data_IF_090072602326
#
_entry.id   IF_090072602326
#
_cell.length_a   1.000
_cell.length_b   1.000
_cell.length_c   1.000
_cell.angle_alpha   90.00
_cell.angle_beta   90.00
_cell.angle_gamma   90.00
#
_symmetry.space_group_name_H-M   'P 1'
#
loop_
_entity.id
_entity.type
_entity.pdbx_description
1 polymer ?
#
# COMPACT_ATOMS: atom_id res chain seq x y z
N UNK A 1 31.64 20.89 -3.09
CA UNK A 1 31.74 19.66 -3.26
C UNK A 1 30.38 19.32 -4.11
N UNK A 2 29.92 18.79 -5.07
CA UNK A 2 28.90 18.67 -5.82
C UNK A 2 28.40 16.68 -5.40
N UNK A 3 27.33 16.45 -5.10
CA UNK A 3 26.97 14.68 -4.80
C UNK A 3 26.51 15.20 -5.87
N UNK A 4 27.10 14.31 -6.72
CA UNK A 4 26.45 13.40 -7.88
C UNK A 4 25.02 12.62 -7.10
N UNK A 5 24.48 13.14 -6.94
CA UNK A 5 23.03 11.85 -6.74
C UNK A 5 22.68 10.77 -8.13
N UNK A 6 23.50 9.74 -7.31
CA UNK A 6 22.81 9.03 -8.60
C UNK A 6 21.72 8.56 -8.23
N UNK A 7 20.88 8.61 -9.49
CA UNK A 7 19.39 8.01 -9.48
C UNK A 7 18.72 7.07 -8.88
N UNK A 8 18.66 7.21 -7.34
CA UNK A 8 18.07 6.47 -6.73
C UNK A 8 16.28 5.64 -7.28
N UNK A 9 16.70 4.66 -7.43
CA UNK A 9 15.39 4.73 -8.56
C UNK A 9 14.36 4.08 -7.55
N UNK A 10 13.67 4.89 -6.81
CA UNK A 10 12.39 4.97 -6.49
C UNK A 10 11.29 4.99 -7.29
N UNK A 11 10.13 4.19 -7.01
CA UNK A 11 8.96 3.81 -8.06
C UNK A 11 7.80 3.77 -7.31
N UNK A 12 6.86 4.96 -6.93
CA UNK A 12 5.71 5.18 -6.18
C UNK A 12 4.68 4.56 -7.00
N UNK A 13 3.97 3.40 -6.42
CA UNK A 13 3.21 2.68 -7.33
C UNK A 13 1.51 3.37 -7.07
N UNK A 14 1.08 3.54 -7.99
CA UNK A 14 -0.49 3.86 -8.03
C UNK A 14 -1.37 3.44 -6.50
N UNK A 15 -2.07 3.85 -5.91
CA UNK A 15 -2.51 3.86 -4.75
C UNK A 15 -3.88 3.02 -5.34
N UNK A 16 -3.87 1.89 -4.73
CA UNK A 16 -4.68 0.47 -5.27
C UNK A 16 -5.81 0.16 -4.31
N UNK A 17 -6.77 0.63 -4.92
CA UNK A 17 -8.31 0.49 -4.26
C UNK A 17 -9.04 -1.36 -3.83
N UNK A 18 -9.24 -1.97 -2.68
CA UNK A 18 -9.89 -3.16 -2.80
C UNK A 18 -11.50 -2.74 -1.66
N UNK A 19 -12.32 -3.12 -2.25
CA UNK A 19 -13.27 -3.54 -1.63
C UNK A 19 -13.76 -5.26 -1.78
N UNK A 20 -14.22 -5.71 -0.42
CA UNK A 20 -14.80 -6.64 -0.40
C UNK A 20 -16.73 -7.09 0.35
N UNK A 21 -16.97 -7.61 -0.77
CA UNK A 21 -18.44 -7.77 -0.61
C UNK A 21 -18.77 -8.96 0.19
N UNK A 22 -19.57 -9.15 1.54
CA UNK A 22 -19.87 -10.58 2.02
C UNK A 22 -20.25 -11.95 1.35
N UNK A 23 -21.08 -11.09 0.17
CA UNK A 23 -22.06 -11.94 -0.12
C UNK A 23 -22.28 -13.72 -1.24
N UNK A 24 -20.71 -13.87 -1.11
CA UNK A 24 -19.81 -15.01 -1.91
C UNK A 24 -19.60 -15.96 -1.10
N UNK A 25 -19.04 -15.67 -0.01
CA UNK A 25 -18.41 -16.49 1.01
C UNK A 25 -19.69 -16.73 1.97
N UNK A 26 -20.63 -16.69 2.26
CA UNK A 26 -21.44 -17.48 3.28
C UNK A 26 -22.04 -18.83 2.95
N UNK A 27 -21.22 -19.89 2.94
CA UNK A 27 -21.56 -20.88 2.49
C UNK A 27 -22.83 -22.04 3.22
N UNK A 28 -22.95 -21.10 4.60
CA UNK A 28 -24.31 -21.51 5.44
C UNK A 28 -25.59 -20.88 5.16
N UNK A 29 -25.81 -19.78 4.33
CA UNK A 29 -27.11 -18.84 4.07
C UNK A 29 -27.68 -19.28 2.71
N UNK A 30 -28.54 -19.45 2.47
CA UNK A 30 -29.53 -19.51 1.25
C UNK A 30 -29.58 -18.47 0.77
N UNK A 31 -29.41 -18.38 -0.56
CA UNK A 31 -29.03 -17.18 -1.16
C UNK A 31 -30.12 -16.22 -1.04
N UNK A 32 -31.25 -16.05 -1.26
CA UNK A 32 -32.17 -15.48 -1.06
C UNK A 32 -32.05 -14.54 0.46
N UNK A 33 -31.53 -15.12 1.42
CA UNK A 33 -31.23 -14.60 2.29
C UNK A 33 -29.49 -14.14 3.12
N UNK A 34 -28.84 -13.66 1.86
CA UNK A 34 -27.49 -13.47 1.71
C UNK A 34 -28.14 -11.75 2.24
N UNK A 35 -27.32 -11.30 3.10
CA UNK A 35 -27.68 -9.58 2.73
C UNK A 35 -26.01 -9.06 2.18
N UNK A 36 -26.01 -8.70 1.27
CA UNK A 36 -24.77 -7.73 0.80
C UNK A 36 -24.39 -6.94 1.75
N UNK A 37 -23.41 -7.29 2.50
CA UNK A 37 -22.44 -6.20 3.49
C UNK A 37 -20.87 -5.99 3.02
N UNK A 38 -20.96 -4.54 3.23
CA UNK A 38 -19.56 -4.46 2.54
C UNK A 38 -18.37 -5.00 4.09
N UNK A 39 -17.59 -5.88 3.55
CA UNK A 39 -16.67 -6.11 4.80
C UNK A 39 -15.75 -5.09 4.87
N UNK A 40 -14.94 -5.02 3.65
CA UNK A 40 -13.77 -4.34 3.59
C UNK A 40 -13.49 -3.15 2.70
N UNK A 41 -13.15 -2.13 2.73
CA UNK A 41 -12.92 -0.96 1.89
C UNK A 41 -11.48 -0.91 2.43
N UNK A 42 -10.15 -0.93 1.71
CA UNK A 42 -8.73 -0.66 2.31
C UNK A 42 -8.03 -0.01 1.20
N UNK A 43 -7.32 0.79 1.56
CA UNK A 43 -6.25 1.45 0.25
C UNK A 43 -5.06 1.22 0.39
N UNK A 44 -4.55 0.83 -0.32
CA UNK A 44 -2.85 0.25 -0.10
C UNK A 44 -1.90 1.52 -0.86
N UNK A 45 -1.15 1.49 -0.76
CA UNK A 45 0.05 2.52 -0.86
C UNK A 45 1.52 1.48 -0.70
N UNK A 46 2.27 1.86 -1.99
CA UNK A 46 3.27 0.95 -2.31
C UNK A 46 4.67 1.85 -2.91
N UNK A 47 5.84 1.68 -2.34
CA UNK A 47 6.81 2.10 -2.62
C UNK A 47 8.32 1.40 -2.83
N UNK A 48 8.64 1.30 -3.63
CA UNK A 48 9.70 0.34 -4.60
C UNK A 48 11.04 1.26 -4.53
N UNK A 49 11.84 0.38 -3.98
CA UNK A 49 13.56 0.79 -4.36
C UNK A 49 14.46 -0.08 -4.44
N UNK A 50 15.45 -0.03 -4.45
CA UNK A 50 16.29 -0.80 -5.27
C UNK A 50 17.75 -0.84 -5.32
N UNK A 51 18.69 -1.61 -4.24
CA UNK A 51 20.32 -1.05 -3.83
C UNK A 51 20.75 -2.62 -3.43
N UNK A 52 22.03 -2.75 -3.57
CA UNK A 52 23.08 -3.58 -3.63
C UNK A 52 22.34 -4.90 -3.95
N UNK A 53 21.89 -5.11 -4.91
CA UNK A 53 20.86 -5.86 -6.10
C UNK A 53 19.93 -6.72 -5.53
N UNK A 54 19.04 -6.50 -4.39
CA UNK A 54 17.67 -6.26 -3.78
C UNK A 54 16.97 -5.46 -4.35
N UNK A 55 15.09 -5.91 -4.04
CA UNK A 55 14.37 -5.40 -4.73
C UNK A 55 13.51 -4.93 -3.06
N UNK A 56 13.50 -3.81 -2.57
CA UNK A 56 13.12 -3.38 -1.20
C UNK A 56 11.28 -2.83 -1.35
N UNK A 57 10.23 -3.12 -1.07
CA UNK A 57 8.88 -2.79 -0.60
C UNK A 57 8.14 -2.22 0.58
N UNK A 58 8.50 -1.01 0.79
CA UNK A 58 7.22 -0.65 2.08
C UNK A 58 5.93 -1.06 1.36
N UNK A 59 4.88 -1.32 1.84
CA UNK A 59 3.46 -1.63 1.63
C UNK A 59 2.65 -0.95 2.77
N UNK A 60 2.20 0.12 2.55
CA UNK A 60 1.11 0.13 3.85
C UNK A 60 -0.29 -0.23 3.21
N UNK A 61 -1.24 -0.30 4.23
CA UNK A 61 -2.99 -0.59 4.39
C UNK A 61 -3.46 0.09 5.18
N UNK A 62 -4.04 0.72 5.11
CA UNK A 62 -5.42 1.58 5.75
C UNK A 62 -6.71 1.32 5.24
N UNK A 63 -7.98 1.17 6.36
CA UNK A 63 -9.43 1.92 5.56
C UNK A 63 -9.29 2.51 5.21
N UNK A 64 -10.32 2.57 3.98
CA UNK A 64 -10.69 4.03 3.08
C UNK A 64 -10.84 5.48 3.94
N UNK A 65 -12.03 5.10 5.28
CA UNK A 65 -12.02 6.08 6.01
C UNK A 65 -11.08 6.94 6.85
N UNK A 66 -10.10 6.20 6.90
CA UNK A 66 -8.77 6.14 7.91
C UNK A 66 -7.96 6.92 6.85
N UNK A 67 -7.73 6.60 5.53
CA UNK A 67 -6.87 7.12 4.72
C UNK A 67 -6.97 8.76 4.23
N UNK A 68 -9.00 8.95 3.98
CA UNK A 68 -9.28 10.35 3.71
C UNK A 68 -8.70 11.23 4.90
N UNK A 69 -8.54 10.80 5.87
CA UNK A 69 -8.51 11.19 7.38
C UNK A 69 -6.98 11.89 7.36
N UNK A 70 -5.83 10.51 6.78
CA UNK A 70 -4.72 10.86 7.46
C UNK A 70 -3.93 10.53 5.93
N UNK A 71 -4.18 11.27 5.15
CA UNK A 71 -3.64 11.27 3.89
C UNK A 71 -2.11 11.46 3.90
N UNK A 72 -2.40 12.60 4.57
CA UNK A 72 -0.84 12.99 4.48
C UNK A 72 -0.08 12.58 5.48
N UNK A 73 0.28 11.90 6.05
CA UNK A 73 0.89 11.64 7.37
C UNK A 73 1.34 10.21 6.23
N UNK A 74 0.20 9.56 5.70
CA UNK A 74 0.67 8.11 5.38
C UNK A 74 1.75 8.39 4.12
N UNK A 75 1.52 10.04 3.53
CA UNK A 75 2.27 10.19 2.24
C UNK A 75 3.63 10.31 2.88
N UNK A 76 3.54 11.13 3.97
CA UNK A 76 4.79 11.35 4.77
C UNK A 76 5.83 10.52 4.99
N UNK A 77 5.09 9.07 5.37
CA UNK A 77 5.94 7.76 5.92
C UNK A 77 6.37 7.42 4.20
N UNK A 78 5.66 6.98 3.23
CA UNK A 78 5.64 6.72 2.01
C UNK A 78 7.06 7.96 1.38
N UNK A 79 7.09 8.97 1.81
CA UNK A 79 7.62 10.05 1.25
C UNK A 79 9.28 9.73 2.01
N UNK A 80 8.81 9.12 3.52
CA UNK A 80 10.73 9.10 4.13
C UNK A 80 11.34 7.51 3.68
N UNK A 81 10.92 7.03 2.83
CA UNK A 81 11.35 5.68 3.04
C UNK A 81 12.50 5.64 1.79
N UNK A 82 13.68 5.53 2.17
CA UNK A 82 14.78 5.23 2.32
C UNK A 82 15.71 4.01 2.09
N UNK A 83 16.59 3.39 0.98
CA UNK A 83 17.33 2.51 0.56
C UNK A 83 19.09 2.80 0.99
N UNK A 84 19.58 2.32 1.36
CA UNK A 84 20.82 2.80 2.35
C UNK A 84 22.01 1.19 1.28
N UNK A 85 22.98 2.04 0.57
CA UNK A 85 23.94 1.31 0.25
C UNK A 85 24.64 0.78 1.35
N UNK A 86 24.98 -0.72 1.74
CA UNK A 86 25.96 -1.27 2.57
C UNK A 86 27.25 -1.35 2.20
N UNK A 87 28.34 -1.00 2.43
CA UNK A 87 29.92 -1.57 2.16
C UNK A 87 29.85 -2.95 2.73
N UNK A 88 30.43 -3.64 1.50
CA UNK A 88 30.64 -5.39 2.30
C UNK A 88 32.41 -5.39 2.99
#
# INVERSE_FOLDING_TARGET
>A
MRFRSLLLSFVKKPSSKYKSYANNNELAVMPQDRLVRLEWDRRYLSVLGVENNQLYELRLRAPENVFLGEESDLRQVMDSFRVNRVAA
#
